data_IF_439093557589
#
_entry.id   IF_439093557589
#
_cell.length_a   1.000
_cell.length_b   1.000
_cell.length_c   1.000
_cell.angle_alpha   90.00
_cell.angle_beta   90.00
_cell.angle_gamma   90.00
#
_symmetry.space_group_name_H-M   'P 1'
#
loop_
_entity.id
_entity.type
_entity.pdbx_description
1 polymer ?
#
# COMPACT_ATOMS: atom_id res chain seq x y z
N UNK A 1 41.30 0.15 -2.72
CA UNK A 1 40.48 0.02 -3.87
C UNK A 1 39.42 -0.64 -3.13
N UNK A 2 37.97 -0.69 -2.97
CA UNK A 2 37.15 -1.21 -2.88
C UNK A 2 36.71 -2.71 -3.89
N UNK A 3 36.64 -4.02 -3.20
CA UNK A 3 36.21 -5.21 -4.70
C UNK A 3 35.21 -5.57 -4.02
N UNK A 4 34.04 -5.40 -4.73
CA UNK A 4 33.19 -5.92 -4.92
C UNK A 4 32.02 -6.74 -5.52
N UNK A 5 31.69 -7.93 -6.00
CA UNK A 5 31.46 -8.49 -7.08
C UNK A 5 32.23 -8.33 -8.11
N UNK A 6 33.26 -9.16 -8.05
CA UNK A 6 34.41 -9.01 -9.40
C UNK A 6 34.85 -8.00 -9.61
N UNK A 7 34.73 -6.32 -9.30
CA UNK A 7 35.04 -5.36 -10.04
C UNK A 7 35.37 -4.46 -9.11
N UNK A 8 36.60 -3.93 -9.57
CA UNK A 8 37.34 -3.17 -8.42
C UNK A 8 37.28 -1.19 -9.30
N UNK A 9 36.93 -0.98 -8.13
CA UNK A 9 36.66 0.42 -8.88
C UNK A 9 37.01 1.32 -7.24
N UNK A 10 37.13 2.81 -7.61
CA UNK A 10 38.01 3.74 -6.33
C UNK A 10 36.39 4.02 -5.80
N UNK A 11 36.52 4.80 -4.34
CA UNK A 11 35.49 5.25 -4.17
C UNK A 11 34.29 6.72 -4.79
N UNK A 12 35.66 7.16 -5.14
CA UNK A 12 35.47 8.50 -6.15
C UNK A 12 34.79 8.22 -7.38
N UNK A 13 34.96 7.00 -8.10
CA UNK A 13 34.46 6.39 -9.53
C UNK A 13 32.65 6.02 -8.52
N UNK A 14 32.35 5.37 -7.86
CA UNK A 14 31.69 5.14 -7.11
C UNK A 14 30.32 6.06 -6.77
N UNK A 15 31.22 6.89 -6.07
CA UNK A 15 30.04 8.12 -5.69
C UNK A 15 29.53 8.97 -6.88
N UNK A 16 30.93 9.62 -7.93
CA UNK A 16 30.38 9.85 -8.99
C UNK A 16 29.26 9.21 -10.26
N UNK A 17 29.22 7.73 -9.86
CA UNK A 17 28.09 7.17 -10.55
C UNK A 17 27.15 7.11 -9.76
N UNK A 18 26.82 6.97 -8.35
CA UNK A 18 25.79 7.13 -7.76
C UNK A 18 25.19 8.91 -8.02
N UNK A 19 25.83 9.70 -8.19
CA UNK A 19 25.32 11.01 -8.40
C UNK A 19 24.77 11.13 -9.77
N UNK A 20 25.15 10.89 -10.37
CA UNK A 20 24.65 10.38 -12.18
C UNK A 20 23.68 9.56 -12.38
N UNK A 21 23.50 8.50 -11.70
CA UNK A 21 22.40 7.64 -11.73
C UNK A 21 21.06 8.85 -11.18
N UNK A 22 21.40 9.07 -9.75
CA UNK A 22 19.89 9.84 -9.09
C UNK A 22 20.14 11.03 -9.87
N UNK A 23 21.12 12.25 -10.55
CA UNK A 23 20.43 12.75 -11.39
C UNK A 23 19.93 12.94 -12.80
N UNK A 24 19.89 11.39 -13.40
CA UNK A 24 19.30 10.92 -14.19
C UNK A 24 17.92 10.42 -13.53
N UNK A 25 17.90 9.62 -12.78
CA UNK A 25 16.38 9.57 -12.38
C UNK A 25 15.60 10.61 -12.13
N UNK A 26 16.33 11.93 -11.48
CA UNK A 26 15.31 13.39 -11.33
C UNK A 26 14.74 13.45 -12.60
N UNK A 27 15.41 14.01 -13.73
CA UNK A 27 14.91 14.23 -15.05
C UNK A 27 14.16 13.48 -15.86
N UNK A 28 14.21 11.66 -15.45
CA UNK A 28 13.35 11.16 -16.19
C UNK A 28 11.40 11.33 -15.19
N UNK A 29 11.83 11.37 -13.68
CA UNK A 29 10.81 11.48 -13.24
C UNK A 29 9.78 13.29 -13.75
N UNK A 30 10.48 14.03 -13.30
CA UNK A 30 10.41 15.25 -14.24
C UNK A 30 9.30 15.18 -15.36
N UNK A 31 9.96 14.35 -16.26
CA UNK A 31 9.84 14.31 -17.46
C UNK A 31 8.78 13.64 -17.42
N UNK A 32 8.32 12.45 -17.25
CA UNK A 32 7.03 11.87 -16.84
C UNK A 32 5.75 12.81 -16.12
N UNK A 33 6.36 13.03 -15.39
CA UNK A 33 5.14 14.18 -14.55
C UNK A 33 4.62 15.52 -15.84
N UNK A 34 5.48 15.97 -16.52
CA UNK A 34 4.78 16.61 -17.48
C UNK A 34 4.06 16.38 -18.67
N UNK A 35 3.10 16.72 -18.66
CA UNK A 35 2.00 16.62 -19.42
C UNK A 35 2.53 17.05 -21.41
N UNK A 36 1.93 16.46 -21.88
CA UNK A 36 2.82 16.38 -23.44
C UNK A 36 4.21 16.18 -23.94
N UNK A 37 4.84 15.23 -22.65
CA UNK A 37 6.14 14.63 -22.80
C UNK A 37 6.19 13.36 -23.61
N UNK A 38 7.10 13.18 -24.38
CA UNK A 38 7.00 11.52 -24.36
C UNK A 38 7.49 10.63 -22.59
N UNK A 39 7.29 9.70 -22.76
CA UNK A 39 7.35 8.90 -21.57
C UNK A 39 8.73 8.34 -21.26
N UNK A 40 9.57 8.90 -20.40
CA UNK A 40 11.04 8.09 -20.53
C UNK A 40 11.10 7.08 -19.11
N UNK A 41 11.80 5.85 -19.84
CA UNK A 41 12.21 5.13 -18.58
C UNK A 41 12.99 5.43 -17.49
N UNK A 42 12.75 4.86 -16.24
CA UNK A 42 13.92 5.27 -15.62
C UNK A 42 14.72 3.91 -14.79
N UNK A 43 16.04 3.95 -15.09
CA UNK A 43 16.89 2.89 -14.80
C UNK A 43 16.89 3.28 -13.08
N UNK A 44 17.30 1.43 -12.91
CA UNK A 44 17.30 1.09 -11.53
C UNK A 44 16.17 1.79 -10.62
N UNK A 45 14.91 1.72 -11.15
CA UNK A 45 14.04 2.70 -10.53
C UNK A 45 13.61 1.83 -8.57
N UNK A 46 13.82 0.44 -9.58
CA UNK A 46 12.95 -1.06 -8.60
C UNK A 46 14.57 -1.00 -7.60
N UNK A 47 15.82 -0.71 -7.89
CA UNK A 47 16.69 -1.35 -6.96
C UNK A 47 16.90 -0.30 -6.28
N UNK A 48 16.67 1.03 -6.38
CA UNK A 48 16.91 1.59 -5.67
C UNK A 48 15.78 2.44 -4.47
N UNK A 49 14.58 1.62 -5.15
CA UNK A 49 12.93 1.99 -4.08
C UNK A 49 13.44 0.44 -2.80
N UNK A 50 14.07 -0.43 -3.57
CA UNK A 50 14.40 -1.91 -2.82
C UNK A 50 15.55 -1.24 -1.70
N UNK A 51 16.73 -0.64 -1.73
CA UNK A 51 17.45 -0.16 -1.08
C UNK A 51 16.70 1.20 0.20
N UNK A 52 15.80 2.09 -0.47
CA UNK A 52 15.55 3.13 0.56
C UNK A 52 14.65 2.17 1.10
N UNK A 53 13.62 0.95 1.19
CA UNK A 53 12.60 0.47 2.02
C UNK A 53 13.47 -0.44 2.98
N UNK A 54 15.06 -0.57 2.77
CA UNK A 54 15.68 -1.54 3.52
C UNK A 54 16.03 -1.05 4.51
N UNK A 55 16.16 0.65 4.68
CA UNK A 55 16.46 1.75 5.51
C UNK A 55 15.64 2.00 6.56
N UNK A 56 15.25 1.27 7.21
CA UNK A 56 14.45 1.55 8.71
C UNK A 56 14.27 2.66 9.04
N UNK A 57 15.26 3.35 9.26
CA UNK A 57 15.14 5.26 9.61
C UNK A 57 14.56 6.11 8.61
N UNK A 58 13.95 5.53 7.46
CA UNK A 58 13.71 5.95 6.01
C UNK A 58 11.72 5.99 6.65
N UNK A 59 11.01 7.41 7.02
CA UNK A 59 9.99 7.11 7.08
C UNK A 59 8.77 6.84 6.23
N UNK A 60 8.15 5.79 5.77
CA UNK A 60 7.57 5.34 4.58
C UNK A 60 6.19 6.75 3.73
N UNK A 61 6.11 7.15 2.74
CA UNK A 61 5.74 7.93 2.16
C UNK A 61 4.06 7.63 2.15
N UNK A 62 3.46 8.64 2.94
CA UNK A 62 2.16 8.03 3.13
C UNK A 62 1.07 9.35 2.77
N UNK A 63 0.25 8.75 1.96
CA UNK A 63 -0.21 10.27 0.88
C UNK A 63 -1.83 10.75 2.26
N UNK A 64 -1.39 12.03 2.85
CA UNK A 64 -2.19 12.87 3.37
C UNK A 64 -3.23 13.50 2.50
N UNK A 65 -4.84 13.35 2.90
CA UNK A 65 -5.96 14.65 2.86
C UNK A 65 -6.22 14.67 4.10
N UNK A 66 -7.09 15.93 3.66
CA UNK A 66 -7.65 16.63 4.76
C UNK A 66 -8.83 15.18 5.98
N UNK A 67 -9.42 14.27 5.19
CA UNK A 67 -10.04 13.51 5.93
C UNK A 67 -10.00 12.38 5.61
N UNK A 68 -8.15 11.49 5.15
CA UNK A 68 -8.19 10.29 5.23
C UNK A 68 -6.27 10.40 4.85
N UNK A 69 -5.72 9.73 5.70
CA UNK A 69 -4.16 9.45 5.65
C UNK A 69 -4.69 7.53 4.77
N UNK A 70 -3.75 7.81 4.00
CA UNK A 70 -3.54 6.44 2.58
C UNK A 70 -1.84 6.36 3.09
N UNK A 71 -2.00 4.91 3.32
CA UNK A 71 -0.16 4.26 2.97
C UNK A 71 -0.38 3.57 1.81
N UNK A 72 0.38 4.36 0.51
CA UNK A 72 0.44 3.20 -0.79
C UNK A 72 0.82 1.64 -0.33
N UNK A 73 0.11 0.83 -0.47
CA UNK A 73 0.09 -0.88 -1.02
C UNK A 73 1.19 -0.67 -1.66
N UNK A 74 2.75 -1.41 -1.49
CA UNK A 74 3.76 -1.80 -1.75
C UNK A 74 2.91 -3.12 -2.77
N UNK A 75 3.86 -3.29 -3.67
CA UNK A 75 3.10 -4.42 -4.72
C UNK A 75 3.52 -5.72 -4.14
N UNK A 76 3.16 -6.51 -3.71
CA UNK A 76 3.04 -7.93 -2.78
C UNK A 76 4.35 -8.36 -3.37
N UNK A 77 4.83 -8.47 -5.23
CA UNK A 77 6.38 -8.99 -4.93
C UNK A 77 7.45 -8.60 -4.74
N UNK A 78 7.35 -7.68 -4.12
CA UNK A 78 8.63 -7.17 -3.65
C UNK A 78 8.62 -7.14 -2.12
N UNK A 79 7.88 -7.21 -1.22
CA UNK A 79 7.77 -8.16 0.15
C UNK A 79 8.15 -9.75 0.16
N UNK A 80 7.59 -10.33 -0.71
CA UNK A 80 8.27 -11.61 -0.81
C UNK A 80 9.47 -11.92 -0.56
N UNK A 81 10.45 -10.95 -1.67
CA UNK A 81 11.77 -11.25 -1.61
C UNK A 81 12.71 -10.69 -0.34
N UNK A 82 12.20 -10.18 0.42
CA UNK A 82 12.88 -9.52 1.64
C UNK A 82 12.39 -10.48 2.44
N UNK A 83 11.46 -11.23 2.89
CA UNK A 83 11.05 -11.88 3.66
C UNK A 83 11.45 -12.93 4.09
N UNK A 84 12.49 -13.73 2.68
CA UNK A 84 12.75 -14.80 2.31
C UNK A 84 13.88 -15.40 3.25
N UNK A 85 14.76 -14.41 4.10
CA UNK A 85 15.74 -14.97 4.71
C UNK A 85 15.56 -15.09 6.31
N UNK A 86 14.07 -14.87 7.17
CA UNK A 86 14.24 -15.04 7.89
C UNK A 86 12.97 -15.90 8.51
N UNK A 87 13.29 -17.46 8.67
CA UNK A 87 12.73 -18.30 9.64
C UNK A 87 11.30 -18.71 8.64
N UNK A 88 11.21 -20.17 8.94
CA UNK A 88 10.43 -21.00 9.23
C UNK A 88 9.22 -21.29 10.09
N UNK A 89 7.83 -21.68 10.04
CA UNK A 89 6.65 -21.50 10.70
C UNK A 89 5.58 -21.43 10.29
N UNK A 90 4.40 -21.21 10.16
CA UNK A 90 3.38 -21.99 10.08
C UNK A 90 3.07 -22.37 8.80
N UNK A 91 2.80 -23.48 8.83
CA UNK A 91 1.88 -24.15 7.56
C UNK A 91 0.39 -23.64 7.42
N UNK A 92 0.20 -24.04 6.20
CA UNK A 92 -1.29 -24.29 5.41
C UNK A 92 -2.34 -23.97 6.00
N UNK A 93 -4.01 -23.51 5.87
CA UNK A 93 -4.26 -24.31 4.29
C UNK A 93 -5.67 -22.49 3.89
N UNK A 94 -5.50 -22.60 3.07
CA UNK A 94 -6.79 -22.99 2.41
C UNK A 94 -7.15 -22.12 1.11
N UNK A 95 -7.26 -22.79 -0.24
CA UNK A 95 -7.71 -22.47 -1.16
C UNK A 95 -8.91 -22.84 -1.55
N UNK A 96 -9.55 -21.48 -1.65
CA UNK A 96 -10.92 -21.66 -2.29
C UNK A 96 -11.81 -20.73 -3.15
N UNK A 97 -12.43 -21.20 -3.77
CA UNK A 97 -12.31 -21.25 -5.23
C UNK A 97 -13.09 -19.95 -5.92
N UNK A 98 -12.54 -19.49 -7.25
CA UNK A 98 -13.06 -18.41 -7.76
C UNK A 98 -14.58 -18.46 -8.36
N UNK A 99 -15.41 -18.11 -7.74
CA UNK A 99 -16.65 -17.91 -8.13
C UNK A 99 -16.28 -16.55 -8.81
N UNK A 100 -16.87 -16.92 -10.37
CA UNK A 100 -17.32 -16.21 -11.35
C UNK A 100 -18.29 -14.86 -10.54
N UNK A 101 -18.07 -13.79 -10.17
CA UNK A 101 -19.15 -12.92 -9.83
C UNK A 101 -19.79 -12.51 -11.02
N UNK A 102 -21.02 -12.28 -11.28
CA UNK A 102 -21.83 -11.71 -11.71
C UNK A 102 -21.42 -10.16 -11.87
N UNK A 103 -20.88 -9.43 -12.94
CA UNK A 103 -21.19 -8.14 -12.82
C UNK A 103 -21.78 -7.35 -12.38
N UNK A 104 -22.41 -7.21 -10.90
CA UNK A 104 -23.22 -6.39 -10.59
C UNK A 104 -22.91 -5.07 -10.80
N UNK A 105 -23.25 -4.03 -10.87
CA UNK A 105 -23.05 -2.60 -11.85
C UNK A 105 -22.21 -1.79 -10.46
N UNK A 106 -21.06 -1.24 -10.40
CA UNK A 106 -20.26 -0.30 -9.64
C UNK A 106 -21.98 0.50 -8.84
N UNK A 107 -22.69 0.66 -8.80
CA UNK A 107 -24.03 1.45 -8.33
C UNK A 107 -24.17 0.56 -7.46
N UNK A 108 -24.74 -0.43 -7.23
CA UNK A 108 -25.10 -1.71 -6.78
C UNK A 108 -24.79 -2.09 -5.66
N UNK A 109 -23.63 -1.51 -5.71
CA UNK A 109 -22.39 -2.26 -4.44
C UNK A 109 -22.55 -0.88 -3.45
N UNK A 110 -22.34 0.65 -3.95
CA UNK A 110 -22.76 1.64 -3.12
C UNK A 110 -24.29 1.78 -2.27
N UNK A 111 -25.33 1.26 -3.21
CA UNK A 111 -26.87 0.94 -2.57
C UNK A 111 -26.89 0.39 -1.42
N UNK A 112 -25.88 -0.75 -1.59
CA UNK A 112 -26.07 -2.09 -0.59
C UNK A 112 -24.91 -1.52 0.60
N UNK A 113 -23.92 -0.79 -0.06
CA UNK A 113 -23.35 0.08 1.50
C UNK A 113 -24.74 0.84 2.34
N UNK A 114 -25.30 1.90 1.93
CA UNK A 114 -25.99 2.99 2.39
C UNK A 114 -26.71 2.11 3.39
N UNK A 115 -27.80 1.53 2.82
CA UNK A 115 -28.51 0.00 3.18
C UNK A 115 -28.75 -0.67 4.25
N UNK A 116 -27.22 -0.99 3.96
CA UNK A 116 -26.73 -2.13 5.52
C UNK A 116 -26.30 -0.89 6.33
N UNK A 117 -25.64 0.49 6.59
CA UNK A 117 -25.53 1.63 6.95
C UNK A 117 -26.80 2.07 8.14
N UNK A 118 -27.48 2.26 7.14
CA UNK A 118 -29.17 2.69 7.52
C UNK A 118 -29.57 1.38 8.15
N UNK A 119 -29.63 0.12 7.89
CA UNK A 119 -30.44 -0.68 9.04
C UNK A 119 -29.50 -0.67 10.38
N UNK A 120 -27.77 -0.41 10.42
CA UNK A 120 -27.61 -0.78 11.71
C UNK A 120 -27.83 0.62 12.43
N UNK A 121 -27.93 1.84 11.89
CA UNK A 121 -28.43 3.07 12.62
C UNK A 121 -29.96 2.62 13.27
N UNK A 122 -30.52 1.75 12.21
CA UNK A 122 -32.29 1.79 12.83
C UNK A 122 -32.02 0.42 13.88
N UNK A 123 -31.54 -0.32 13.73
CA UNK A 123 -31.03 -1.53 14.78
C UNK A 123 -30.54 -0.68 15.93
N UNK A 124 -29.46 -0.04 15.95
CA UNK A 124 -28.81 0.67 17.45
C UNK A 124 -30.01 1.42 18.43
N UNK A 125 -31.33 1.82 17.20
CA UNK A 125 -31.93 3.03 17.97
C UNK A 125 -32.76 1.93 18.27
N UNK A 126 -33.65 0.73 17.92
CA UNK A 126 -34.71 -0.27 18.24
C UNK A 126 -33.97 -0.75 19.91
N UNK A 127 -32.50 -0.63 20.01
CA UNK A 127 -32.24 -1.83 21.21
C UNK A 127 -31.94 -0.66 22.17
N UNK A 128 -31.67 0.79 22.07
CA UNK A 128 -32.12 1.68 22.86
C UNK A 128 -33.15 1.90 22.80
N UNK A 129 -34.37 2.50 22.29
CA UNK A 129 -35.94 1.96 22.95
C UNK A 129 -35.93 0.76 23.40
N UNK A 130 -35.88 -0.54 23.22
CA UNK A 130 -36.26 -1.26 23.84
C UNK A 130 -35.31 -1.45 25.53
N UNK A 131 -34.40 -0.85 25.61
CA UNK A 131 -33.57 -1.05 27.25
C UNK A 131 -34.13 0.20 27.97
N UNK A 132 -34.89 1.35 27.35
CA UNK A 132 -35.57 2.36 27.53
C UNK A 132 -37.08 1.61 27.60
N UNK A 133 -37.74 1.06 27.40
CA UNK A 133 -38.97 0.45 27.57
C UNK A 133 -38.71 -0.79 28.93
N UNK A 134 -37.85 -1.66 29.16
CA UNK A 134 -37.29 -2.68 30.20
C UNK A 134 -36.72 -1.78 31.07
N UNK A 135 -36.19 -0.46 31.03
CA UNK A 135 -35.86 0.29 32.33
C UNK A 135 -37.68 0.63 32.91
N UNK A 136 -38.31 1.20 32.63
CA UNK A 136 -39.54 1.53 32.85
C UNK A 136 -41.05 0.94 32.78
N UNK A 137 -40.60 -0.43 32.15
CA UNK A 137 -40.83 -1.66 32.84
C UNK A 137 -41.05 -2.27 34.11
N UNK A 138 -39.78 -1.84 34.62
CA UNK A 138 -39.45 -2.18 35.94
C UNK A 138 -39.92 -1.59 37.40
N UNK A 139 -40.16 -0.44 36.88
CA UNK A 139 -40.63 0.49 38.06
C UNK A 139 -41.91 0.68 38.72
N UNK A 140 -43.32 -0.51 38.24
CA UNK A 140 -44.00 -0.83 38.58
C UNK A 140 -43.80 -2.54 39.10
#
# INVERSE_FOLDING_TARGET
MMTMLNISKTPLQIENRYKTILKRKKKAVENNSKSGSSRETVPFEEELNKIAHSDDSIEPEVLRSAKSVKYPKLNKSMLEEISNDSALTHSTESSLPKTKKSKSSSGDKRMEYWEKKEAAKERRHQEKLNLIRELFAKQE
#
